data_IF_922981715473
#
_entry.id   IF_922981715473
#
_cell.length_a   1.000
_cell.length_b   1.000
_cell.length_c   1.000
_cell.angle_alpha   90.00
_cell.angle_beta   90.00
_cell.angle_gamma   90.00
#
_symmetry.space_group_name_H-M   'P 1'
#
loop_
_entity.id
_entity.type
_entity.pdbx_description
1 polymer ?
#
# COMPACT_ATOMS: atom_id res chain seq x y z
N UNK A 1 91.94 -31.45 -43.30
CA UNK A 1 91.24 -32.70 -43.72
C UNK A 1 89.97 -32.62 -43.46
N UNK A 2 89.46 -32.64 -44.52
CA UNK A 2 87.76 -33.04 -44.42
C UNK A 2 87.77 -34.37 -44.77
N UNK A 3 86.49 -34.81 -44.30
CA UNK A 3 85.07 -35.27 -45.08
C UNK A 3 83.56 -35.17 -43.89
N UNK A 4 82.84 -34.91 -43.96
CA UNK A 4 82.20 -35.34 -45.86
C UNK A 4 80.27 -35.09 -45.43
N UNK A 5 79.94 -33.84 -46.40
CA UNK A 5 78.84 -33.62 -46.34
C UNK A 5 77.39 -35.16 -46.24
N UNK A 6 76.46 -35.11 -46.27
CA UNK A 6 75.26 -35.85 -45.97
C UNK A 6 74.37 -34.94 -45.94
N UNK A 7 73.42 -35.36 -46.68
CA UNK A 7 72.19 -34.30 -47.33
C UNK A 7 70.95 -34.17 -46.36
N UNK A 8 69.90 -32.93 -46.83
CA UNK A 8 69.57 -32.69 -45.72
C UNK A 8 67.69 -33.56 -46.25
N UNK A 9 66.72 -32.96 -45.56
CA UNK A 9 65.15 -33.87 -45.66
C UNK A 9 65.02 -34.79 -44.44
N UNK A 10 64.45 -34.00 -43.32
CA UNK A 10 63.48 -34.58 -42.42
C UNK A 10 62.45 -33.39 -42.08
N UNK A 11 61.12 -33.12 -43.32
CA UNK A 11 59.97 -33.40 -42.81
C UNK A 11 59.72 -32.04 -41.47
N UNK A 12 59.44 -31.06 -42.03
CA UNK A 12 58.47 -30.06 -41.29
C UNK A 12 57.16 -30.98 -41.10
N UNK A 13 57.06 -30.89 -39.66
CA UNK A 13 55.28 -31.41 -38.96
C UNK A 13 55.82 -30.71 -37.55
N UNK A 14 55.44 -30.12 -36.68
CA UNK A 14 55.32 -29.82 -35.86
C UNK A 14 54.47 -27.93 -36.06
N UNK A 15 53.11 -28.30 -36.92
CA UNK A 15 52.41 -27.15 -36.53
C UNK A 15 51.50 -26.45 -35.43
N UNK A 16 52.03 -25.69 -34.49
CA UNK A 16 50.94 -24.59 -33.79
C UNK A 16 50.15 -25.38 -32.68
N UNK A 17 50.58 -26.04 -31.42
CA UNK A 17 49.38 -26.32 -30.25
C UNK A 17 49.96 -25.43 -29.36
N UNK A 18 49.86 -23.99 -29.45
CA UNK A 18 49.56 -23.51 -27.93
C UNK A 18 49.46 -22.20 -28.31
N UNK A 19 47.90 -22.07 -28.43
CA UNK A 19 46.85 -21.12 -28.63
C UNK A 19 45.71 -21.29 -28.65
N UNK A 20 45.15 -22.02 -27.74
CA UNK A 20 44.05 -21.84 -26.86
C UNK A 20 43.86 -22.45 -25.42
N UNK A 21 44.38 -21.67 -24.58
CA UNK A 21 44.54 -21.45 -23.06
C UNK A 21 44.16 -20.26 -22.47
N UNK A 22 42.89 -19.86 -23.38
CA UNK A 22 42.61 -18.13 -23.13
C UNK A 22 41.47 -17.87 -22.89
N UNK A 23 40.32 -18.89 -23.13
CA UNK A 23 39.07 -18.19 -23.57
C UNK A 23 37.78 -19.51 -23.19
N UNK A 24 37.88 -19.44 -21.67
CA UNK A 24 36.93 -20.32 -20.44
C UNK A 24 37.08 -19.53 -19.21
N UNK A 25 37.11 -18.52 -19.13
CA UNK A 25 36.47 -17.89 -17.51
C UNK A 25 34.78 -18.18 -17.47
N UNK A 26 34.98 -19.24 -16.95
CA UNK A 26 33.35 -19.71 -16.48
C UNK A 26 32.90 -18.21 -16.05
N UNK A 27 31.87 -17.56 -16.55
CA UNK A 27 30.85 -16.59 -16.41
C UNK A 27 30.53 -17.19 -15.01
N UNK A 28 30.66 -16.64 -13.69
CA UNK A 28 30.65 -16.84 -12.91
C UNK A 28 28.83 -16.21 -12.80
N UNK A 29 27.92 -17.50 -13.14
CA UNK A 29 26.44 -17.29 -13.32
C UNK A 29 26.21 -16.83 -11.84
N UNK A 30 26.07 -15.32 -11.19
CA UNK A 30 25.46 -15.15 -9.74
C UNK A 30 24.37 -16.04 -9.50
N UNK A 31 24.68 -17.02 -8.48
CA UNK A 31 23.36 -17.67 -8.11
C UNK A 31 22.33 -16.91 -8.16
N UNK A 32 21.31 -17.48 -8.38
CA UNK A 32 19.82 -17.00 -8.37
C UNK A 32 19.17 -16.46 -7.22
N UNK A 33 19.15 -15.69 -6.26
CA UNK A 33 18.98 -15.33 -5.05
C UNK A 33 17.21 -15.11 -4.93
N UNK A 34 16.75 -15.91 -3.94
CA UNK A 34 15.36 -15.93 -3.79
C UNK A 34 14.81 -15.53 -2.39
N UNK A 35 13.94 -15.11 -2.24
CA UNK A 35 13.26 -13.99 -0.79
C UNK A 35 11.64 -14.92 -0.95
N UNK A 36 11.58 -15.25 0.35
CA UNK A 36 10.28 -15.52 0.68
C UNK A 36 9.14 -14.71 1.66
N UNK A 37 7.82 -14.66 1.53
CA UNK A 37 7.22 -13.78 2.43
C UNK A 37 6.13 -15.10 2.76
N UNK A 38 5.22 -14.75 3.76
CA UNK A 38 4.85 -14.96 5.01
C UNK A 38 3.75 -14.34 5.84
N UNK A 39 2.65 -14.50 6.07
CA UNK A 39 1.86 -13.55 7.27
C UNK A 39 1.39 -14.41 8.15
N UNK A 40 1.05 -13.80 9.08
CA UNK A 40 -0.11 -14.42 10.38
C UNK A 40 -1.48 -14.74 9.80
N UNK A 41 -1.74 -15.53 10.45
CA UNK A 41 -3.88 -15.50 9.88
C UNK A 41 -4.78 -14.44 9.77
N UNK A 42 -4.29 -13.23 10.25
CA UNK A 42 -4.93 -12.03 9.97
C UNK A 42 -5.07 -11.07 9.68
N UNK A 43 -3.65 -10.99 8.36
CA UNK A 43 -2.79 -10.61 7.51
C UNK A 43 -2.29 -8.96 7.97
N UNK A 44 -2.47 -9.21 9.58
CA UNK A 44 -1.46 -8.17 10.49
C UNK A 44 -0.65 -7.79 10.01
N UNK A 45 0.55 -8.62 10.04
CA UNK A 45 1.96 -8.56 9.52
C UNK A 45 2.28 -9.67 8.69
N UNK A 46 3.31 -8.53 7.67
CA UNK A 46 4.42 -9.53 6.84
C UNK A 46 5.46 -10.21 7.45
N UNK A 47 6.10 -11.44 7.17
CA UNK A 47 7.14 -12.04 7.65
C UNK A 47 8.20 -12.20 6.58
N UNK A 48 9.45 -12.25 6.34
CA UNK A 48 9.87 -12.27 5.48
C UNK A 48 11.31 -13.05 5.48
N UNK A 49 11.74 -13.70 4.74
CA UNK A 49 13.46 -14.65 5.34
C UNK A 49 14.26 -14.11 3.27
N UNK A 50 15.17 -13.81 3.40
CA UNK A 50 16.20 -13.62 2.28
C UNK A 50 18.08 -13.01 2.77
N UNK A 51 18.90 -13.56 1.83
CA UNK A 51 18.46 -13.80 0.20
C UNK A 51 18.35 -15.42 0.95
N UNK A 52 17.92 -16.30 0.16
CA UNK A 52 17.85 -18.03 0.12
C UNK A 52 18.11 -18.59 -1.29
N UNK A 53 18.58 -19.64 -1.56
CA UNK A 53 19.31 -20.15 -2.68
C UNK A 53 17.94 -20.96 -3.45
N UNK A 54 16.78 -21.37 -2.83
CA UNK A 54 15.85 -21.76 -3.57
C UNK A 54 14.03 -21.27 -3.23
N UNK A 55 13.56 -21.56 -4.34
CA UNK A 55 12.09 -20.94 -3.70
C UNK A 55 11.22 -21.56 -2.76
N UNK A 56 12.00 -22.81 -2.46
CA UNK A 56 11.43 -23.74 -1.49
C UNK A 56 12.13 -23.63 -0.34
N UNK A 57 13.27 -23.17 -0.01
CA UNK A 57 14.12 -22.78 1.04
C UNK A 57 13.11 -21.07 1.90
N UNK A 58 13.54 -20.13 0.59
CA UNK A 58 12.30 -18.98 0.93
C UNK A 58 11.10 -19.41 1.50
N UNK A 59 10.51 -19.81 0.96
CA UNK A 59 9.24 -20.26 1.49
C UNK A 59 8.88 -20.53 2.67
N UNK A 60 9.60 -21.50 3.05
CA UNK A 60 9.95 -22.38 4.33
C UNK A 60 10.51 -21.42 5.33
N UNK A 61 11.57 -20.88 5.21
CA UNK A 61 12.32 -19.90 5.93
C UNK A 61 11.60 -18.66 6.42
N UNK A 62 10.39 -18.12 5.60
CA UNK A 62 9.67 -16.75 5.43
C UNK A 62 8.69 -17.48 6.61
N UNK A 63 7.85 -19.08 6.80
CA UNK A 63 7.11 -19.43 7.17
C UNK A 63 8.02 -19.14 9.30
N UNK A 64 9.44 -19.92 8.55
CA UNK A 64 9.43 -20.09 10.06
C UNK A 64 10.09 -18.59 11.38
N UNK A 65 10.18 -17.90 9.90
CA UNK A 65 10.42 -16.28 10.53
C UNK A 65 8.83 -15.96 11.28
N UNK A 66 7.88 -16.12 10.67
CA UNK A 66 6.63 -15.77 11.15
C UNK A 66 6.22 -16.27 12.62
N UNK A 67 6.56 -17.86 12.84
CA UNK A 67 6.96 -18.36 14.03
C UNK A 67 7.20 -18.16 15.06
N UNK A 68 8.66 -17.61 14.58
CA UNK A 68 9.84 -17.05 15.55
C UNK A 68 9.54 -15.87 15.91
N UNK A 69 8.73 -15.05 15.40
CA UNK A 69 8.35 -13.57 15.63
C UNK A 69 6.79 -13.49 16.58
N UNK A 70 6.04 -15.14 16.75
CA UNK A 70 5.21 -15.10 17.41
C UNK A 70 3.73 -15.38 16.84
N UNK A 71 3.79 -15.02 15.39
CA UNK A 71 2.67 -15.37 14.22
C UNK A 71 2.15 -16.48 14.96
N UNK A 72 0.42 -16.14 14.58
CA UNK A 72 -0.60 -17.48 14.94
C UNK A 72 -0.83 -17.38 13.50
N UNK A 73 -0.75 -18.69 13.24
CA UNK A 73 -2.01 -19.37 11.77
C UNK A 73 -1.33 -19.27 10.57
N UNK A 74 0.02 -18.73 10.80
CA UNK A 74 1.49 -18.30 9.83
C UNK A 74 1.44 -18.96 8.50
N UNK A 75 0.94 -18.42 7.24
CA UNK A 75 0.87 -18.53 6.01
C UNK A 75 1.54 -18.17 4.92
N UNK A 76 1.75 -19.25 3.63
CA UNK A 76 2.95 -18.69 2.97
C UNK A 76 2.09 -17.53 2.38
N UNK A 77 2.35 -16.65 1.64
CA UNK A 77 1.86 -15.38 0.85
C UNK A 77 2.89 -15.80 -0.38
N UNK A 78 3.90 -15.17 -0.43
CA UNK A 78 4.57 -15.30 -1.93
C UNK A 78 5.92 -15.77 -1.98
N UNK A 79 6.63 -16.21 -2.78
CA UNK A 79 7.76 -16.06 -3.02
C UNK A 79 8.41 -15.04 -4.36
N UNK A 80 9.77 -14.65 -4.59
CA UNK A 80 10.46 -13.87 -5.87
C UNK A 80 11.85 -13.90 -6.17
N UNK A 81 12.46 -13.92 -7.11
CA UNK A 81 13.87 -14.01 -7.27
C UNK A 81 14.05 -13.27 -8.19
N UNK A 82 15.70 -12.49 -7.80
CA UNK A 82 16.07 -11.68 -8.84
C UNK A 82 15.56 -10.29 -8.92
N UNK A 83 14.36 -9.94 -7.63
CA UNK A 83 13.51 -8.93 -8.24
C UNK A 83 13.60 -8.48 -6.26
N UNK A 84 12.41 -7.56 -6.32
CA UNK A 84 11.75 -6.98 -5.29
C UNK A 84 10.32 -7.23 -5.39
N UNK A 85 9.44 -7.71 -3.90
CA UNK A 85 8.23 -7.36 -3.72
C UNK A 85 7.85 -6.94 -2.26
N UNK A 86 6.89 -6.30 -2.81
CA UNK A 86 6.00 -5.47 -1.34
C UNK A 86 4.57 -5.80 -1.54
N UNK A 87 3.95 -5.32 -0.21
CA UNK A 87 2.78 -5.69 -0.26
C UNK A 87 2.03 -4.41 0.42
N UNK A 88 0.97 -4.02 -0.06
CA UNK A 88 -0.43 -3.12 0.15
C UNK A 88 -1.50 -3.88 0.96
N UNK A 89 -1.63 -3.08 1.73
CA UNK A 89 -3.16 -3.67 2.69
C UNK A 89 -4.05 -2.71 2.56
N UNK A 90 -5.62 -3.19 2.58
CA UNK A 90 -6.71 -2.34 2.66
C UNK A 90 -6.94 -2.32 4.14
N UNK A 91 -8.28 -1.83 4.09
CA UNK A 91 -9.01 -1.53 5.83
C UNK A 91 -9.40 -2.99 5.95
N UNK A 92 -9.75 -3.67 4.98
CA UNK A 92 -10.60 -5.04 5.04
C UNK A 92 -9.51 -6.23 5.36
N UNK A 93 -8.14 -5.83 5.22
CA UNK A 93 -6.89 -6.73 5.59
C UNK A 93 -6.65 -7.83 4.45
N UNK A 94 -7.51 -7.13 3.17
CA UNK A 94 -6.48 -7.95 2.05
C UNK A 94 -5.46 -7.12 1.62
N UNK A 95 -4.72 -8.42 1.20
CA UNK A 95 -3.24 -8.06 0.77
C UNK A 95 -3.23 -7.77 -0.71
N UNK A 96 -2.41 -7.01 -1.10
CA UNK A 96 -2.09 -6.52 -2.73
C UNK A 96 -0.68 -6.63 -2.79
N UNK A 97 0.15 -7.75 -3.84
CA UNK A 97 1.36 -7.42 -3.53
C UNK A 97 1.83 -6.93 -5.14
N UNK A 98 3.27 -6.14 -5.28
CA UNK A 98 3.90 -5.45 -6.22
C UNK A 98 5.33 -6.60 -6.10
N UNK A 99 5.49 -6.62 -7.22
CA UNK A 99 6.81 -7.09 -7.73
C UNK A 99 7.12 -6.81 -8.89
N UNK A 100 8.53 -5.86 -8.73
CA UNK A 100 9.32 -5.78 -9.89
C UNK A 100 11.22 -5.32 -9.25
N UNK A 101 11.75 -5.58 -10.78
CA UNK A 101 13.17 -5.66 -10.43
C UNK A 101 13.82 -4.18 -9.84
N UNK A 102 12.48 -3.27 -9.88
CA UNK A 102 13.18 -1.87 -9.07
C UNK A 102 12.08 -1.67 -7.55
N UNK A 103 12.75 -1.35 -6.10
CA UNK A 103 11.98 -1.39 -5.46
C UNK A 103 11.02 -0.45 -5.26
N UNK A 104 11.13 1.04 -5.82
CA UNK A 104 10.33 1.83 -5.77
C UNK A 104 9.25 1.18 -7.12
N UNK A 105 9.25 0.60 -8.33
CA UNK A 105 8.58 -0.09 -8.95
C UNK A 105 7.35 -0.99 -8.17
N UNK A 106 8.55 -1.82 -7.28
CA UNK A 106 7.58 -3.07 -6.42
C UNK A 106 6.00 -2.49 -5.75
N UNK A 107 6.73 -1.02 -4.91
CA UNK A 107 5.76 -0.88 -4.05
C UNK A 107 4.78 -0.18 -4.45
N UNK A 108 4.79 0.26 -5.73
CA UNK A 108 4.05 1.49 -6.61
C UNK A 108 3.20 0.57 -7.59
N UNK A 109 3.51 -0.75 -7.73
CA UNK A 109 2.68 -1.63 -8.52
C UNK A 109 1.88 -2.04 -7.27
N UNK A 110 1.92 -2.69 -5.73
CA UNK A 110 1.27 -3.02 -4.87
C UNK A 110 0.42 -1.96 -4.60
N UNK A 111 0.93 -0.80 -4.29
CA UNK A 111 -0.46 0.32 -3.82
C UNK A 111 -1.38 0.74 -4.89
N UNK A 112 -1.03 0.25 -6.10
CA UNK A 112 -2.32 0.90 -7.44
C UNK A 112 -2.67 -0.62 -7.77
N UNK A 113 -2.32 -1.76 -7.66
CA UNK A 113 -3.25 -2.99 -7.16
C UNK A 113 -4.56 -2.89 -5.60
N UNK A 114 -3.93 -2.29 -5.00
CA UNK A 114 -4.83 -1.91 -3.63
C UNK A 114 -6.29 -1.37 -3.67
N UNK A 115 -5.27 -0.18 -4.44
CA UNK A 115 -6.34 0.90 -4.71
C UNK A 115 -7.31 0.54 -5.90
N UNK A 116 -7.05 -0.14 -6.76
CA UNK A 116 -8.03 -0.86 -7.53
C UNK A 116 -8.78 -2.09 -7.23
N UNK A 117 -8.16 -2.44 -6.06
CA UNK A 117 -8.87 -3.48 -5.06
C UNK A 117 -9.96 -3.00 -4.39
N UNK A 118 -10.01 -1.98 -3.80
CA UNK A 118 -10.46 -1.81 -2.72
C UNK A 118 -11.25 -0.24 -2.73
N UNK A 119 -12.75 0.18 -3.29
CA UNK A 119 -13.27 1.27 -4.16
C UNK A 119 -13.45 2.12 -2.97
N UNK A 120 -13.08 1.70 -1.85
CA UNK A 120 -12.59 2.88 -0.78
C UNK A 120 -11.98 3.21 0.14
N UNK A 121 -10.23 2.68 -0.92
CA UNK A 121 -9.39 3.60 -1.23
C UNK A 121 -8.61 3.37 0.12
N UNK A 122 -8.70 2.95 1.36
CA UNK A 122 -7.58 3.09 2.49
C UNK A 122 -6.63 1.76 2.48
N UNK A 123 -5.75 2.30 1.31
CA UNK A 123 -4.52 1.10 1.16
C UNK A 123 -3.14 2.03 1.95
N UNK A 124 -1.79 1.02 2.19
CA UNK A 124 -0.91 1.32 2.99
C UNK A 124 -0.02 0.24 2.23
N UNK A 125 1.25 0.66 2.21
CA UNK A 125 2.32 -0.51 2.38
C UNK A 125 2.41 -1.07 3.88
N UNK A 126 3.13 -2.34 3.75
CA UNK A 126 2.84 -3.05 5.26
C UNK A 126 4.52 -2.99 5.64
N UNK A 127 5.33 -2.48 4.67
CA UNK A 127 6.75 -2.61 4.86
C UNK A 127 7.19 -2.30 3.65
N UNK A 128 8.78 -1.82 3.50
CA UNK A 128 9.20 -1.26 2.49
C UNK A 128 9.49 -2.26 1.86
N UNK A 129 9.95 -2.70 0.42
CA UNK A 129 10.31 -3.83 -0.51
C UNK A 129 11.34 -4.40 0.16
N UNK A 130 11.33 -5.91 -0.16
CA UNK A 130 11.86 -6.85 -0.08
C UNK A 130 12.81 -6.99 -1.47
N UNK A 131 13.77 -6.80 -1.36
CA UNK A 131 14.81 -7.61 -2.72
C UNK A 131 15.93 -8.76 -2.67
N UNK A 132 15.88 -9.32 -3.66
CA UNK A 132 16.84 -10.52 -3.56
C UNK A 132 17.41 -10.59 -4.51
N UNK A 133 18.89 -10.63 -5.01
CA UNK A 133 19.63 -11.02 -5.83
C UNK A 133 20.87 -10.10 -6.25
N UNK A 134 21.61 -10.36 -6.85
CA UNK A 134 23.57 -9.91 -6.97
C UNK A 134 23.11 -8.50 -7.55
N UNK A 135 22.04 -8.36 -8.29
CA UNK A 135 21.93 -6.51 -8.68
C UNK A 135 21.12 -5.78 -7.56
N UNK A 136 20.96 -5.87 -6.51
CA UNK A 136 20.81 -5.20 -5.42
C UNK A 136 21.94 -4.83 -4.33
N UNK A 137 21.93 -3.10 -3.91
CA UNK A 137 23.22 -3.05 -2.66
C UNK A 137 22.59 -3.55 -1.63
N UNK A 138 23.79 -3.96 -0.57
CA UNK A 138 23.41 -4.09 0.78
C UNK A 138 22.90 -3.53 1.18
N UNK A 139 22.26 -1.49 0.87
CA UNK A 139 21.33 -0.85 1.53
C UNK A 139 19.85 -1.78 1.28
N UNK A 140 19.50 -1.87 -0.22
CA UNK A 140 18.75 -2.64 -0.11
C UNK A 140 18.06 -3.81 -0.02
N UNK A 141 18.68 -4.10 0.01
CA UNK A 141 18.16 -5.86 0.34
C UNK A 141 18.44 -5.65 2.34
N UNK A 142 18.71 -4.38 2.78
CA UNK A 142 18.67 -4.27 4.40
C UNK A 142 17.62 -3.41 4.72
N UNK A 143 16.92 -2.15 3.54
CA UNK A 143 15.75 -1.56 3.90
C UNK A 143 14.96 -1.96 4.80
N UNK A 144 14.21 -2.81 3.89
CA UNK A 144 12.85 -3.50 4.96
C UNK A 144 12.93 -3.88 6.38
N UNK A 145 14.30 -4.39 6.90
CA UNK A 145 14.61 -5.08 8.13
C UNK A 145 15.22 -3.26 8.79
N UNK A 146 15.44 -2.98 8.30
CA UNK A 146 16.15 -1.50 9.43
C UNK A 146 15.03 -0.18 9.34
N UNK A 147 13.87 -0.42 8.45
CA UNK A 147 12.65 0.53 8.11
C UNK A 147 12.19 0.69 9.60
N UNK A 148 11.64 2.02 9.89
CA UNK A 148 10.70 2.74 11.35
C UNK A 148 9.71 2.86 10.43
N UNK A 149 8.30 2.66 11.28
CA UNK A 149 7.22 3.00 10.90
C UNK A 149 6.77 3.89 10.09
N UNK A 150 7.54 4.97 10.42
CA UNK A 150 7.67 6.70 9.57
C UNK A 150 7.70 6.37 8.18
N UNK A 151 9.18 5.64 8.20
CA UNK A 151 9.80 5.46 6.43
C UNK A 151 8.77 4.51 5.77
N UNK A 152 8.16 3.64 5.92
CA UNK A 152 7.10 2.90 5.76
C UNK A 152 5.78 3.69 5.30
N UNK A 153 5.71 4.59 6.46
CA UNK A 153 4.15 5.60 5.98
C UNK A 153 5.04 6.75 4.60
N UNK A 154 5.69 6.90 4.69
CA UNK A 154 6.80 7.90 3.84
C UNK A 154 6.57 7.54 2.20
N UNK A 155 7.28 6.39 2.47
CA UNK A 155 7.23 5.72 0.74
C UNK A 155 5.23 5.10 0.91
N UNK A 156 4.60 4.73 1.41
CA UNK A 156 2.92 4.48 1.30
C UNK A 156 2.30 5.84 0.89
N UNK A 157 2.49 6.73 1.25
CA UNK A 157 1.95 8.14 1.19
C UNK A 157 2.77 8.97 0.03
N UNK A 158 3.85 8.60 -0.18
CA UNK A 158 4.95 8.82 -1.83
C UNK A 158 4.20 7.94 -3.31
N UNK A 159 3.64 6.88 -2.67
CA UNK A 159 2.97 5.70 -3.81
C UNK A 159 1.62 5.89 -4.22
N UNK A 160 0.97 6.83 -3.49
CA UNK A 160 -0.34 6.56 -3.03
C UNK A 160 -0.83 7.81 -3.90
N UNK A 161 -0.90 8.00 -4.92
CA UNK A 161 -1.67 9.25 -6.05
C UNK A 161 -2.92 9.11 -6.19
N UNK A 162 -3.65 8.41 -4.97
CA UNK A 162 -5.04 8.31 -4.92
C UNK A 162 -5.36 9.70 -4.62
N UNK A 163 -6.74 10.45 -4.56
CA UNK A 163 -7.25 11.33 -3.86
C UNK A 163 -8.37 10.74 -3.30
N UNK A 164 -8.72 11.55 -2.11
CA UNK A 164 -9.75 10.74 -0.89
C UNK A 164 -11.18 11.48 -1.06
N UNK A 165 -11.95 11.45 -1.65
CA UNK A 165 -13.27 11.77 -1.70
C UNK A 165 -14.24 11.78 -0.94
N UNK A 166 -14.84 12.30 -0.11
CA UNK A 166 -16.32 12.20 0.38
C UNK A 166 -17.66 13.07 0.01
N UNK A 167 -18.46 12.12 0.08
CA UNK A 167 -19.96 12.67 0.11
C UNK A 167 -21.02 12.29 0.83
N UNK A 168 -22.15 13.38 1.37
CA UNK A 168 -22.79 13.46 2.38
C UNK A 168 -24.09 13.92 1.19
N UNK A 169 -25.05 12.81 1.20
CA UNK A 169 -26.43 12.86 0.47
C UNK A 169 -27.69 12.74 1.75
N UNK A 170 -28.60 13.70 1.39
CA UNK A 170 -30.12 13.55 2.54
C UNK A 170 -30.90 12.59 1.50
N UNK A 171 -32.00 11.91 2.22
CA UNK A 171 -32.84 11.17 1.73
C UNK A 171 -34.39 11.83 1.63
N UNK A 172 -35.05 11.03 1.37
CA UNK A 172 -36.62 11.57 1.47
C UNK A 172 -36.79 12.31 2.72
N UNK A 173 -36.89 11.07 3.70
CA UNK A 173 -36.98 11.39 5.21
C UNK A 173 -36.15 12.22 6.22
N UNK A 174 -34.98 13.17 5.33
CA UNK A 174 -34.19 14.09 5.62
C UNK A 174 -32.85 13.40 6.52
N UNK A 175 -32.72 12.11 6.69
CA UNK A 175 -31.87 11.64 6.85
C UNK A 175 -30.53 11.98 6.23
N UNK A 176 -29.25 11.43 6.65
CA UNK A 176 -28.31 11.59 5.95
C UNK A 176 -27.47 10.24 5.86
N UNK A 177 -27.04 9.97 4.74
CA UNK A 177 -26.16 8.96 4.12
C UNK A 177 -24.82 9.61 3.59
N UNK A 178 -23.82 8.80 4.12
CA UNK A 178 -22.34 9.34 3.42
C UNK A 178 -21.67 8.38 3.00
N UNK A 179 -20.68 8.55 2.17
CA UNK A 179 -19.36 7.91 2.01
C UNK A 179 -17.85 8.37 1.58
N UNK A 180 -17.06 7.60 2.18
CA UNK A 180 -15.91 8.17 2.13
C UNK A 180 -14.86 7.31 1.72
N UNK A 181 -13.81 8.01 1.32
CA UNK A 181 -12.42 7.56 0.47
C UNK A 181 -12.82 6.86 -0.54
N UNK A 182 -13.28 7.40 -1.72
CA UNK A 182 -13.78 7.25 -3.20
C UNK A 182 -12.74 8.08 -3.99
N UNK A 183 -12.16 7.66 -4.85
CA UNK A 183 -11.11 8.32 -5.56
C UNK A 183 -11.07 9.60 -6.57
N UNK A 184 -12.53 9.39 -6.74
CA UNK A 184 -13.08 10.68 -7.59
C UNK A 184 -14.40 11.15 -6.67
N UNK A 185 -15.13 12.44 -6.92
CA UNK A 185 -16.64 13.28 -6.28
C UNK A 185 -17.30 12.08 -6.66
N UNK A 186 -17.41 12.17 -8.12
CA UNK A 186 -18.56 11.18 -8.68
C UNK A 186 -18.70 9.91 -8.34
N UNK A 187 -17.48 8.66 -7.99
CA UNK A 187 -17.67 7.89 -7.45
C UNK A 187 -18.16 7.96 -5.68
N UNK A 188 -17.92 8.79 -5.21
CA UNK A 188 -18.48 8.82 -4.27
C UNK A 188 -19.81 9.38 -3.92
N UNK A 189 -20.12 10.12 -4.46
CA UNK A 189 -21.86 10.42 -4.89
C UNK A 189 -22.73 9.36 -5.58
N UNK A 190 -21.93 8.64 -6.29
CA UNK A 190 -22.26 7.68 -7.42
C UNK A 190 -23.01 6.37 -6.53
N UNK A 191 -21.86 6.16 -5.56
CA UNK A 191 -21.88 5.10 -4.38
C UNK A 191 -23.24 5.35 -3.71
N UNK A 192 -23.61 6.32 -3.06
CA UNK A 192 -24.55 6.98 -2.33
C UNK A 192 -26.20 6.52 -2.91
N UNK A 193 -25.80 7.24 -4.16
CA UNK A 193 -27.28 6.87 -5.01
C UNK A 193 -27.32 5.36 -5.40
N UNK A 194 -26.77 4.54 -5.04
CA UNK A 194 -26.98 3.12 -5.36
C UNK A 194 -27.61 2.14 -3.82
N UNK A 195 -27.60 3.10 -2.80
CA UNK A 195 -27.60 2.46 -1.44
C UNK A 195 -29.60 3.14 -1.50
N UNK A 196 -30.28 1.83 -0.80
CA UNK A 196 -31.72 1.66 -0.96
C UNK A 196 -32.23 2.52 -0.35
N UNK A 197 -31.95 3.14 0.91
CA UNK A 197 -32.15 4.22 1.89
C UNK A 197 -31.62 5.99 0.89
N UNK A 198 -31.61 5.59 -0.34
CA UNK A 198 -30.83 6.62 -1.35
C UNK A 198 -31.87 7.04 -1.77
N UNK A 199 -33.62 6.95 -1.93
CA UNK A 199 -35.08 6.95 -2.50
C UNK A 199 -35.00 8.86 -2.65
N UNK A 200 -34.66 9.68 -3.86
CA UNK A 200 -35.23 11.01 -4.10
C UNK A 200 -33.91 11.56 -3.47
N UNK A 201 -32.50 11.14 -2.84
CA UNK A 201 -31.84 11.76 -2.31
C UNK A 201 -31.19 13.16 -3.34
N UNK A 202 -31.00 14.43 -2.61
CA UNK A 202 -30.41 15.28 -2.56
C UNK A 202 -28.74 15.04 -2.31
N UNK A 203 -27.61 15.79 -3.23
CA UNK A 203 -26.42 16.02 -2.64
C UNK A 203 -26.62 17.00 -1.72
N UNK A 204 -25.61 17.36 -0.42
CA UNK A 204 -25.44 18.20 0.73
C UNK A 204 -24.48 18.12 -0.06
N UNK A 205 -23.14 17.77 0.59
CA UNK A 205 -21.89 18.26 0.16
C UNK A 205 -20.86 17.05 -0.07
N UNK A 206 -19.75 17.86 -0.61
CA UNK A 206 -18.54 16.79 -1.00
C UNK A 206 -17.31 17.35 -0.35
N UNK A 207 -16.24 16.56 -0.16
CA UNK A 207 -15.53 16.85 0.60
C UNK A 207 -14.21 16.04 0.23
N UNK A 208 -12.95 16.86 0.32
CA UNK A 208 -11.30 16.07 -0.40
C UNK A 208 -10.39 16.23 0.57
N UNK A 209 -9.53 15.64 0.92
CA UNK A 209 -8.47 15.29 2.11
C UNK A 209 -8.91 16.14 3.41
N UNK A 210 -10.26 16.43 3.80
CA UNK A 210 -10.57 17.35 5.16
C UNK A 210 -11.82 16.62 5.80
N UNK A 211 -12.28 17.26 6.78
CA UNK A 211 -13.67 16.89 7.59
C UNK A 211 -14.80 17.63 7.11
N UNK A 212 -15.92 16.80 7.10
CA UNK A 212 -17.39 17.76 6.99
C UNK A 212 -17.93 17.35 8.55
N UNK A 213 -18.12 18.36 9.20
CA UNK A 213 -19.29 18.57 10.01
C UNK A 213 -20.52 18.82 9.59
N UNK A 214 -21.41 18.51 10.57
CA UNK A 214 -22.79 18.51 10.14
C UNK A 214 -23.28 18.79 11.62
N UNK A 215 -24.44 19.48 11.64
CA UNK A 215 -25.32 19.61 12.81
C UNK A 215 -27.16 19.85 12.14
N UNK A 216 -27.42 19.22 13.52
CA UNK A 216 -29.08 19.60 13.66
C UNK A 216 -30.13 19.97 14.60
N UNK A 217 -31.37 20.37 14.46
CA UNK A 217 -31.60 20.86 15.94
C UNK A 217 -32.23 19.42 16.34
N UNK A 218 -32.19 19.19 17.84
CA UNK A 218 -32.41 17.99 18.50
C UNK A 218 -34.03 17.56 18.19
N UNK A 219 -34.55 16.40 18.15
CA UNK A 219 -35.90 15.98 17.43
C UNK A 219 -36.64 16.58 16.49
N UNK A 220 -36.14 17.29 15.67
CA UNK A 220 -36.56 18.03 14.38
C UNK A 220 -36.24 16.19 13.19
N UNK A 221 -37.23 16.40 13.12
CA UNK A 221 -37.87 15.53 11.65
C UNK A 221 -37.40 16.29 9.98
N UNK A 222 -36.60 15.71 10.14
CA UNK A 222 -35.58 16.34 7.99
C UNK A 222 -35.60 17.68 8.18
N UNK A 223 -34.31 17.74 9.17
CA UNK A 223 -33.64 19.21 8.88
C UNK A 223 -32.73 19.51 9.42
N UNK A 224 -31.27 19.23 8.88
CA UNK A 224 -29.87 19.12 9.53
C UNK A 224 -28.87 19.69 8.49
N UNK A 225 -29.56 20.09 6.89
CA UNK A 225 -29.09 19.74 6.36
C UNK A 225 -28.49 20.77 5.56
N UNK A 226 -27.72 22.32 6.37
CA UNK A 226 -27.38 23.76 6.17
C UNK A 226 -26.41 23.97 7.14
N UNK A 227 -26.08 23.48 8.50
CA UNK A 227 -25.12 23.57 9.09
C UNK A 227 -23.93 22.98 8.70
N UNK A 228 -22.98 23.36 8.13
CA UNK A 228 -21.68 22.66 7.08
C UNK A 228 -20.67 23.20 7.62
N UNK A 229 -19.52 22.30 8.36
CA UNK A 229 -18.38 22.81 7.83
C UNK A 229 -17.06 22.50 7.91
N UNK A 230 -16.39 23.01 6.70
CA UNK A 230 -15.51 22.19 6.14
C UNK A 230 -13.93 22.52 7.08
N UNK A 231 -13.33 21.48 7.83
CA UNK A 231 -12.21 21.58 8.82
C UNK A 231 -11.24 20.17 8.50
N UNK A 232 -10.01 20.51 8.71
CA UNK A 232 -9.01 19.19 8.56
C UNK A 232 -8.82 18.84 9.97
N UNK A 233 -9.01 19.60 10.72
CA UNK A 233 -9.55 19.08 12.28
C UNK A 233 -11.25 18.74 12.50
N UNK A 234 -11.45 17.31 12.74
CA UNK A 234 -12.53 16.69 12.86
C UNK A 234 -13.17 17.05 14.28
N UNK A 235 -12.62 17.65 15.37
CA UNK A 235 -13.51 18.34 16.41
C UNK A 235 -13.74 19.76 15.89
N UNK A 236 -12.86 20.32 15.31
CA UNK A 236 -12.90 21.45 15.23
C UNK A 236 -14.27 21.66 13.82
N UNK A 237 -14.07 20.91 12.53
CA UNK A 237 -15.13 20.34 11.88
C UNK A 237 -16.58 20.46 13.00
N UNK A 238 -16.97 19.59 13.41
CA UNK A 238 -17.60 19.33 14.20
C UNK A 238 -18.68 20.64 15.09
N UNK A 239 -17.59 21.23 15.92
CA UNK A 239 -17.80 21.80 16.75
C UNK A 239 -18.42 23.31 15.85
N UNK A 240 -17.71 23.54 14.98
CA UNK A 240 -18.19 25.03 13.86
C UNK A 240 -19.25 24.57 13.25
N UNK A 241 -20.00 23.17 12.86
CA UNK A 241 -21.26 23.15 12.84
C UNK A 241 -22.64 23.26 13.39
N UNK A 242 -21.46 22.88 14.78
CA UNK A 242 -22.68 23.01 15.78
C UNK A 242 -23.65 24.24 16.45
N UNK A 243 -22.17 25.31 16.19
CA UNK A 243 -22.34 26.60 16.56
C UNK A 243 -23.06 27.40 15.65
N UNK A 244 -22.67 27.28 14.13
CA UNK A 244 -23.52 27.61 13.03
C UNK A 244 -24.78 27.11 13.43
N UNK A 245 -25.49 25.77 13.47
CA UNK A 245 -26.50 25.50 14.14
C UNK A 245 -27.14 26.62 15.29
N UNK A 246 -26.46 26.48 15.92
CA UNK A 246 -27.31 27.09 17.50
C UNK A 246 -27.32 28.40 17.20
N UNK A 247 -26.47 28.97 16.61
CA UNK A 247 -26.74 30.61 16.14
C UNK A 247 -27.69 31.00 15.46
N UNK A 248 -27.57 30.07 14.11
CA UNK A 248 -28.54 30.54 13.01
C UNK A 248 -30.20 29.85 13.55
N UNK A 249 -30.68 29.56 14.37
CA UNK A 249 -31.85 28.42 14.68
C UNK A 249 -31.87 28.66 16.21
N UNK A 250 -31.27 29.61 16.82
CA UNK A 250 -31.33 30.19 18.64
C UNK A 250 -31.45 28.58 19.48
N UNK A 251 -31.60 27.23 19.02
CA UNK A 251 -31.84 26.34 19.12
C UNK A 251 -30.44 25.97 20.87
N UNK A 252 -30.94 25.51 21.68
CA UNK A 252 -30.36 25.34 23.03
C UNK A 252 -29.52 24.02 22.77
N UNK A 253 -30.09 22.97 22.22
CA UNK A 253 -29.38 21.62 22.13
C UNK A 253 -29.08 21.10 20.69
N UNK A 254 -28.40 21.71 19.83
CA UNK A 254 -27.77 21.40 18.04
C UNK A 254 -27.57 19.99 18.67
N UNK A 255 -27.46 19.13 17.68
CA UNK A 255 -26.53 17.71 17.64
C UNK A 255 -25.83 17.93 16.38
N UNK A 256 -24.17 17.02 16.68
CA UNK A 256 -23.54 17.39 15.11
C UNK A 256 -22.95 15.81 15.64
N UNK A 257 -22.19 15.65 14.23
CA UNK A 257 -21.73 14.27 13.76
C UNK A 257 -20.43 15.25 12.55
N UNK A 258 -19.18 14.29 12.45
CA UNK A 258 -18.54 14.65 11.41
C UNK A 258 -17.66 13.37 11.06
N UNK A 259 -17.57 13.53 9.28
CA UNK A 259 -17.12 12.75 8.36
C UNK A 259 -16.12 13.18 7.60
N UNK A 260 -14.86 12.68 7.71
CA UNK A 260 -13.83 12.26 7.25
C UNK A 260 -13.12 11.82 6.01
N UNK A 261 -12.47 12.18 5.05
CA UNK A 261 -12.41 11.91 3.98
C UNK A 261 -11.11 12.29 3.85
N UNK A 262 -9.87 11.64 3.76
CA UNK A 262 -7.95 11.76 3.42
C UNK A 262 -7.43 10.79 3.80
N UNK A 263 -5.85 10.67 2.89
CA UNK A 263 -5.17 9.81 3.79
C UNK A 263 -4.65 9.98 5.72
N UNK A 264 -5.10 11.02 5.74
CA UNK A 264 -4.97 11.66 7.21
C UNK A 264 -5.42 10.54 8.20
N UNK A 265 -6.77 10.08 7.86
CA UNK A 265 -7.87 9.95 8.40
C UNK A 265 -8.19 8.27 8.38
N UNK A 266 -7.40 7.30 7.52
CA UNK A 266 -7.02 6.28 7.55
C UNK A 266 -7.48 5.34 8.82
N UNK A 267 -6.63 5.58 9.46
CA UNK A 267 -6.91 4.91 11.48
C UNK A 267 -8.33 5.15 11.77
N UNK A 268 -9.16 6.36 11.23
CA UNK A 268 -10.45 7.44 11.70
C UNK A 268 -9.73 7.99 12.09
N UNK A 269 -10.61 8.57 13.04
CA UNK A 269 -10.75 9.74 13.41
C UNK A 269 -11.69 9.68 14.35
N UNK A 270 -11.42 11.01 15.69
CA UNK A 270 -12.09 11.37 16.86
C UNK A 270 -13.64 12.18 16.52
N UNK A 271 -14.53 11.90 17.08
CA UNK A 271 -15.65 13.08 17.38
C UNK A 271 -16.82 12.23 16.08
N UNK A 272 -17.06 10.89 16.02
CA UNK A 272 -17.64 10.82 14.71
C UNK A 272 -19.63 11.09 14.89
N UNK A 273 -19.91 10.77 16.20
CA UNK A 273 -20.88 11.28 16.69
C UNK A 273 -21.09 12.32 18.41
N UNK A 274 -21.25 12.87 18.78
CA UNK A 274 -21.80 13.86 20.47
C UNK A 274 -22.89 14.25 20.31
N UNK A 275 -23.82 14.10 21.17
CA UNK A 275 -24.74 14.60 21.81
C UNK A 275 -24.34 15.90 22.83
N UNK A 276 -25.07 17.13 22.64
CA UNK A 276 -24.73 18.50 23.44
C UNK A 276 -24.94 17.54 24.54
N UNK A 277 -23.81 17.99 25.69
CA UNK A 277 -23.63 17.60 27.08
C UNK A 277 -24.87 18.73 27.92
#
# INVERSE_FOLDING_TARGET
MMPARFLPLIRAAFAALALMAGLASPAAQADVMYGGIATDGKHDKTYWALPETSQKDAEAAALAECRRQGGKDCKKLSWFSDSCMAYARNTNHDLFPGNSVSPELAAKKAMRRCTAGSPDGKCRLMTMPQCAGPGYSAEDMQAAKRARPADVEALSAKMNDRAYWGAVMENADGGLIYADGYPKEDDAVGALSKWEDCKDCRKVLTYQETCAGMAWVKGSEGRGTRFTALNPDPVSAREESRATCTAKTGAPSCVAMVRCSGRAYIDGYAGEDVKPK
#
